data_IF_787926496627
#
_entry.id   IF_787926496627
#
_cell.length_a   1.000
_cell.length_b   1.000
_cell.length_c   1.000
_cell.angle_alpha   90.00
_cell.angle_beta   90.00
_cell.angle_gamma   90.00
#
_symmetry.space_group_name_H-M   'P 1'
#
loop_
_entity.id
_entity.type
_entity.pdbx_description
1 polymer ?
#
# COMPACT_ATOMS: atom_id res chain seq x y z
N UNK A 1 20.99 6.44 -6.20
CA UNK A 1 20.57 5.66 -4.72
C UNK A 1 18.99 5.14 -4.90
N UNK A 2 19.15 4.07 -4.01
CA UNK A 2 18.17 2.61 -4.21
C UNK A 2 16.71 3.66 -3.29
N UNK A 3 15.46 2.81 -4.16
CA UNK A 3 14.61 3.55 -3.55
C UNK A 3 14.27 2.61 -2.42
N UNK A 4 13.85 3.12 -1.55
CA UNK A 4 13.20 2.39 -0.47
C UNK A 4 11.88 1.17 -0.45
N UNK A 5 11.99 0.43 -0.13
CA UNK A 5 10.58 -0.64 -0.37
C UNK A 5 9.72 -0.66 1.43
N UNK A 6 8.32 -0.59 1.25
CA UNK A 6 7.98 -0.71 2.24
C UNK A 6 7.72 -2.33 2.54
N UNK A 7 7.73 -2.59 3.93
CA UNK A 7 7.79 -4.35 4.23
C UNK A 7 6.50 -4.88 4.10
N UNK A 8 6.24 -5.72 4.33
CA UNK A 8 4.67 -6.56 4.04
C UNK A 8 3.83 -5.93 4.92
N UNK A 9 3.99 -5.67 6.38
CA UNK A 9 3.37 -5.58 7.35
C UNK A 9 4.40 -3.97 7.86
N UNK A 10 3.88 -2.74 6.81
CA UNK A 10 4.66 -1.75 7.58
C UNK A 10 4.08 -0.88 9.03
N UNK A 11 4.91 -0.20 9.52
CA UNK A 11 4.96 0.68 11.07
C UNK A 11 4.89 1.90 10.96
N UNK A 12 3.60 2.48 11.18
CA UNK A 12 3.41 3.90 10.79
C UNK A 12 4.44 4.88 12.10
N UNK A 13 4.77 4.38 13.50
CA UNK A 13 5.29 4.96 14.23
C UNK A 13 6.94 4.33 13.65
N UNK A 14 7.21 3.61 13.45
CA UNK A 14 8.67 3.04 13.08
C UNK A 14 8.81 4.57 11.83
N UNK A 15 8.07 4.70 10.87
CA UNK A 15 8.07 5.64 10.01
C UNK A 15 8.44 7.10 10.61
N UNK A 16 7.38 7.23 11.57
CA UNK A 16 7.70 8.36 12.20
C UNK A 16 8.86 8.81 12.61
N UNK A 17 9.01 8.00 13.19
CA UNK A 17 10.69 7.44 13.99
C UNK A 17 11.87 8.16 12.93
N UNK A 18 11.83 7.49 11.99
CA UNK A 18 12.73 7.45 10.79
C UNK A 18 12.63 8.55 9.72
N UNK A 19 12.14 9.52 10.32
CA UNK A 19 11.26 10.73 9.88
C UNK A 19 12.11 11.90 10.73
N UNK A 20 12.27 11.54 12.16
CA UNK A 20 12.83 12.45 12.89
C UNK A 20 14.03 12.08 12.50
N UNK A 21 14.63 10.72 12.60
CA UNK A 21 15.94 10.37 12.73
C UNK A 21 16.75 11.14 11.42
N UNK A 22 16.08 11.27 10.03
CA UNK A 22 16.52 11.48 9.19
C UNK A 22 16.62 13.59 9.19
N UNK A 23 15.30 13.68 9.96
CA UNK A 23 15.79 15.33 10.56
C UNK A 23 17.18 15.54 11.02
N UNK A 24 17.17 14.88 11.99
CA UNK A 24 18.51 14.94 12.87
C UNK A 24 19.79 14.96 12.38
N UNK A 25 20.04 13.96 11.27
CA UNK A 25 20.87 13.69 10.43
C UNK A 25 21.23 14.43 9.50
N UNK A 26 20.05 15.26 8.49
CA UNK A 26 20.11 16.33 7.69
C UNK A 26 20.51 17.62 9.02
N UNK A 27 20.29 18.12 9.76
CA UNK A 27 20.88 19.11 10.25
C UNK A 27 22.29 19.00 10.75
N UNK A 28 22.24 17.76 11.01
CA UNK A 28 24.01 17.59 11.78
C UNK A 28 25.00 17.66 10.43
N UNK A 29 24.23 17.77 9.30
CA UNK A 29 25.06 17.63 8.10
C UNK A 29 26.16 16.41 7.35
N UNK A 30 24.57 15.34 7.67
CA UNK A 30 25.47 13.63 7.79
C UNK A 30 24.99 13.86 5.86
N UNK A 31 26.11 13.39 5.38
CA UNK A 31 26.56 13.97 3.46
C UNK A 31 25.50 12.68 2.74
N UNK A 32 24.88 11.77 3.78
CA UNK A 32 24.39 10.59 3.02
C UNK A 32 23.14 11.26 3.10
N UNK A 33 22.50 11.78 4.14
CA UNK A 33 21.13 12.72 4.66
C UNK A 33 20.86 13.96 3.81
N UNK A 34 21.90 14.82 3.36
CA UNK A 34 21.68 15.49 2.55
C UNK A 34 22.15 15.52 1.43
N UNK A 35 22.74 14.22 0.83
CA UNK A 35 22.27 13.82 -0.51
C UNK A 35 20.72 13.27 -0.56
N UNK A 36 20.63 12.75 0.16
CA UNK A 36 18.85 12.17 0.35
C UNK A 36 18.01 13.20 0.43
N UNK A 37 18.27 14.30 1.14
CA UNK A 37 17.41 15.56 0.65
C UNK A 37 17.26 16.24 -0.06
N UNK A 38 18.59 16.36 -0.89
CA UNK A 38 18.44 16.99 -2.48
C UNK A 38 17.97 16.10 -3.55
N UNK A 39 17.69 14.82 -3.47
CA UNK A 39 17.53 13.98 -4.10
C UNK A 39 15.82 14.15 -4.31
N UNK A 40 15.67 13.54 -3.07
CA UNK A 40 13.96 13.81 -3.30
C UNK A 40 13.14 14.89 -2.70
N UNK A 41 13.53 15.94 -2.05
CA UNK A 41 12.94 17.22 -2.34
C UNK A 41 12.81 18.06 -3.14
N UNK A 42 11.71 18.64 -3.62
CA UNK A 42 11.44 19.41 -5.05
C UNK A 42 12.52 20.89 -4.81
N UNK A 43 12.37 21.17 -3.50
CA UNK A 43 13.35 22.74 -3.34
C UNK A 43 14.16 22.06 -1.89
N UNK A 44 14.80 22.00 -2.15
CA UNK A 44 15.76 21.40 -0.89
C UNK A 44 16.22 22.73 -0.09
N UNK A 45 15.25 22.62 1.55
CA UNK A 45 15.83 24.05 1.90
C UNK A 45 17.48 23.72 2.64
N UNK A 46 17.98 24.89 3.15
CA UNK A 46 19.44 24.39 3.68
C UNK A 46 19.58 23.59 5.10
N UNK A 47 20.17 22.62 5.52
CA UNK A 47 20.44 21.94 6.22
C UNK A 47 20.27 22.44 7.18
N UNK A 48 20.80 23.16 8.35
CA UNK A 48 20.39 23.84 9.54
C UNK A 48 19.09 24.16 9.26
N UNK A 49 17.92 24.83 8.25
CA UNK A 49 16.72 25.12 8.10
C UNK A 49 15.54 24.11 7.86
N UNK A 50 15.90 23.28 7.64
CA UNK A 50 15.50 21.94 7.31
C UNK A 50 14.48 21.07 8.33
N UNK A 51 13.06 21.30 8.16
CA UNK A 51 11.61 21.02 9.26
C UNK A 51 11.46 19.59 9.16
N UNK A 52 10.72 19.21 10.13
CA UNK A 52 9.95 17.94 10.07
C UNK A 52 9.51 17.72 8.61
N UNK A 53 8.34 18.74 8.40
CA UNK A 53 7.60 18.32 6.92
C UNK A 53 8.47 18.08 5.92
N UNK A 54 10.26 18.56 5.70
CA UNK A 54 10.94 18.57 4.89
C UNK A 54 11.12 16.93 4.78
N UNK A 55 12.05 16.57 6.11
CA UNK A 55 12.22 15.08 5.99
C UNK A 55 11.13 14.20 6.07
N UNK A 56 9.86 14.14 6.24
CA UNK A 56 8.56 13.53 5.93
C UNK A 56 8.44 13.73 4.77
N UNK A 57 8.44 14.36 3.89
CA UNK A 57 8.50 14.66 2.58
C UNK A 57 9.60 13.29 1.72
N UNK A 58 10.56 13.62 2.21
CA UNK A 58 11.66 12.61 1.35
C UNK A 58 11.56 11.89 2.16
N UNK A 59 11.42 11.29 3.23
CA UNK A 59 11.33 9.52 3.40
C UNK A 59 10.13 9.23 2.45
N UNK A 60 8.47 9.78 2.88
CA UNK A 60 7.47 9.65 1.71
C UNK A 60 8.18 9.16 0.19
N UNK A 61 9.14 10.27 -0.42
CA UNK A 61 9.27 9.96 -2.01
C UNK A 61 10.35 8.72 -1.95
N UNK A 62 11.24 8.88 -1.19
CA UNK A 62 11.80 7.77 -0.84
C UNK A 62 11.37 6.32 -1.40
N UNK A 63 10.41 6.10 -0.54
CA UNK A 63 9.23 5.20 -0.71
C UNK A 63 8.48 5.22 -1.82
N UNK A 64 8.62 5.67 -2.55
CA UNK A 64 8.09 6.34 -3.85
C UNK A 64 6.26 6.66 -3.98
N UNK A 65 5.84 7.23 -2.44
CA UNK A 65 4.57 7.96 -2.38
C UNK A 65 4.95 9.41 -2.37
N UNK A 66 4.35 9.69 -3.44
CA UNK A 66 3.68 11.50 -3.40
C UNK A 66 3.88 12.14 -2.25
N UNK A 67 3.35 11.87 -1.08
CA UNK A 67 3.69 12.94 0.09
C UNK A 67 3.35 12.04 0.90
N UNK A 68 3.86 12.94 2.41
CA UNK A 68 3.81 12.34 3.54
C UNK A 68 2.31 11.29 4.12
N UNK A 69 1.20 12.23 3.62
CA UNK A 69 -0.23 11.78 3.86
C UNK A 69 -0.50 10.74 2.87
N UNK A 70 0.15 10.02 1.78
CA UNK A 70 -0.24 9.40 0.68
C UNK A 70 0.71 7.93 1.69
N UNK A 71 1.45 8.27 1.75
CA UNK A 71 2.47 7.16 2.57
C UNK A 71 1.74 6.41 3.97
N UNK A 72 1.23 7.55 4.80
CA UNK A 72 0.46 7.45 6.20
C UNK A 72 -0.63 6.99 5.76
N UNK A 73 -1.62 6.91 4.42
CA UNK A 73 -2.34 6.69 4.25
C UNK A 73 -2.70 4.82 3.66
N UNK A 74 -1.39 4.55 2.94
CA UNK A 74 -1.24 3.37 2.34
C UNK A 74 -0.65 2.25 3.49
N UNK A 75 0.40 3.09 4.54
CA UNK A 75 0.17 2.33 5.73
C UNK A 75 -0.95 1.81 6.55
N UNK A 76 -1.55 2.87 7.16
CA UNK A 76 -3.17 2.62 7.53
C UNK A 76 -4.14 1.63 6.88
N UNK A 77 -4.05 1.65 5.68
CA UNK A 77 -4.88 1.05 5.14
C UNK A 77 -4.82 -0.50 5.04
N UNK A 78 -3.04 -0.91 4.72
CA UNK A 78 -2.66 -2.29 4.92
C UNK A 78 -2.89 -2.39 6.55
N UNK A 79 -2.09 -1.57 7.22
CA UNK A 79 -2.54 -2.35 8.77
C UNK A 79 -3.96 -2.67 9.40
N UNK A 80 -5.28 -1.67 8.80
CA UNK A 80 -6.40 -2.07 8.57
C UNK A 80 -7.10 -3.50 7.81
N UNK A 81 -6.39 -3.60 6.76
CA UNK A 81 -6.94 -5.33 6.46
C UNK A 81 -6.18 -6.65 7.22
N UNK A 82 -5.14 -6.22 7.96
CA UNK A 82 -4.12 -7.26 8.94
C UNK A 82 -5.11 -7.23 10.16
N UNK A 83 -5.71 -6.16 10.52
CA UNK A 83 -6.40 -6.44 11.46
C UNK A 83 -7.81 -7.10 11.51
N UNK A 84 -8.58 -6.97 9.89
CA UNK A 84 -9.57 -6.77 9.83
C UNK A 84 -10.68 -5.65 9.87
N UNK A 85 -10.43 -4.61 10.06
CA UNK A 85 -10.57 -3.84 10.56
C UNK A 85 -11.70 -3.19 9.38
N UNK A 86 -12.58 -3.69 8.98
CA UNK A 86 -13.65 -2.99 7.66
C UNK A 86 -14.10 -1.63 7.58
N UNK A 87 -14.20 -1.29 8.82
CA UNK A 87 -14.77 0.39 8.85
C UNK A 87 -13.86 1.20 8.86
N UNK A 88 -12.45 0.99 9.23
CA UNK A 88 -11.51 1.70 8.49
C UNK A 88 -10.76 1.94 7.36
N UNK A 89 -10.74 0.51 6.37
CA UNK A 89 -10.66 0.29 5.18
C UNK A 89 -12.13 0.91 4.66
N UNK A 90 -12.76 0.37 4.68
CA UNK A 90 -14.41 1.23 3.86
C UNK A 90 -14.35 3.42 4.13
N UNK A 91 -14.00 3.81 5.47
CA UNK A 91 -13.55 5.02 5.66
C UNK A 91 -12.41 5.55 4.40
N UNK A 92 -11.13 4.80 4.46
CA UNK A 92 -10.10 5.00 3.50
C UNK A 92 -10.58 5.19 2.29
N UNK A 93 -10.50 4.10 1.50
CA UNK A 93 -11.09 4.04 0.14
C UNK A 93 -12.60 4.97 -0.44
N UNK A 94 -13.24 5.65 0.50
CA UNK A 94 -14.36 6.36 0.31
C UNK A 94 -13.93 7.51 -0.04
N UNK A 95 -12.89 7.96 1.22
CA UNK A 95 -12.44 9.16 1.64
C UNK A 95 -11.52 9.39 0.09
N UNK A 96 -11.00 8.47 -0.54
CA UNK A 96 -9.68 8.40 -1.55
C UNK A 96 -10.10 7.40 -2.35
N UNK A 97 -11.28 7.59 -3.42
CA UNK A 97 -11.32 6.23 -3.82
C UNK A 97 -10.33 5.46 -5.17
N UNK A 98 -8.96 6.60 -5.54
CA UNK A 98 -7.96 6.17 -6.26
C UNK A 98 -7.33 4.90 -5.41
N UNK A 99 -7.36 5.06 -4.33
CA UNK A 99 -6.95 3.45 -3.33
C UNK A 99 -7.34 2.34 -3.54
N UNK A 100 -8.44 1.82 -3.97
CA UNK A 100 -9.43 0.94 -4.55
C UNK A 100 -8.52 0.05 -6.04
N UNK A 101 -7.89 1.43 -6.55
CA UNK A 101 -7.03 0.48 -7.90
C UNK A 101 -5.33 0.88 -7.75
N UNK A 102 -5.11 1.70 -6.85
CA UNK A 102 -3.23 1.54 -6.35
C UNK A 102 -2.71 0.65 -5.81
N UNK A 103 -1.59 -0.25 -5.74
CA UNK A 103 -1.04 -0.81 -5.36
C UNK A 103 -0.93 -0.31 -3.48
N UNK A 104 -1.22 -1.17 -2.99
CA UNK A 104 -1.59 -1.01 -1.10
C UNK A 104 0.03 -0.77 -0.98
N UNK A 105 0.66 -1.50 -1.11
CA UNK A 105 2.13 -0.92 -0.64
C UNK A 105 3.16 0.01 -1.24
N UNK A 106 2.50 0.89 -2.21
CA UNK A 106 3.23 2.27 -3.28
C UNK A 106 3.97 1.45 -4.28
N UNK A 107 4.59 0.33 -4.03
CA UNK A 107 5.63 -0.15 -4.93
C UNK A 107 5.08 -0.75 -6.82
N UNK A 108 5.21 -0.61 -7.51
CA UNK A 108 5.10 -1.22 -8.48
C UNK A 108 5.14 -2.62 -8.77
N UNK A 109 5.96 -3.27 -8.39
CA UNK A 109 6.19 -4.41 -8.88
C UNK A 109 6.03 -5.47 -7.04
N UNK A 110 4.85 -4.97 -6.37
CA UNK A 110 4.72 -5.95 -5.68
C UNK A 110 3.03 -6.57 -6.04
N UNK A 111 3.77 -8.07 -5.84
CA UNK A 111 2.32 -9.42 -6.22
C UNK A 111 1.98 -8.90 -4.61
N UNK A 112 1.55 -8.47 -4.23
CA UNK A 112 0.54 -7.90 -3.33
C UNK A 112 -0.90 -7.23 -3.61
N UNK A 113 0.09 -6.30 -4.61
CA UNK A 113 -1.51 -5.81 -5.29
C UNK A 113 -1.78 -4.23 -5.03
N UNK A 114 -3.19 -4.12 -5.45
CA UNK A 114 -4.09 -3.12 -4.63
C UNK A 114 -4.80 -3.56 -3.31
N UNK A 115 -5.96 -3.04 -2.52
CA UNK A 115 -6.43 -3.79 -1.73
C UNK A 115 -7.21 -5.21 -1.80
N UNK A 116 -7.81 -5.47 -2.98
CA UNK A 116 -8.62 -6.28 -2.88
C UNK A 116 -7.28 -7.89 -3.06
N UNK A 117 -6.63 -7.07 -3.76
CA UNK A 117 -5.76 -8.39 -3.78
C UNK A 117 -5.07 -8.51 -2.51
N UNK A 118 -4.77 -7.46 -2.04
CA UNK A 118 -3.84 -7.31 -0.80
C UNK A 118 -4.96 -8.17 0.30
N UNK A 119 -6.12 -8.28 0.60
CA UNK A 119 -7.00 -8.98 1.48
C UNK A 119 -7.15 -9.91 0.97
N UNK A 120 -7.13 -10.63 -0.22
CA UNK A 120 -7.15 -12.13 -0.79
C UNK A 120 -5.79 -12.92 -0.18
N UNK A 121 -4.97 -11.62 -0.27
CA UNK A 121 -3.88 -12.73 0.38
C UNK A 121 -3.89 -13.37 1.79
N UNK A 122 -4.68 -12.61 2.43
CA UNK A 122 -5.10 -12.62 3.97
C UNK A 122 -6.03 -13.30 4.01
N UNK A 123 -7.01 -13.63 3.15
CA UNK A 123 -8.38 -14.11 3.51
C UNK A 123 -9.22 -13.57 4.18
N UNK A 124 -9.43 -12.46 4.14
CA UNK A 124 -10.12 -10.98 4.57
C UNK A 124 -11.68 -10.91 3.78
N UNK A 125 -12.64 -11.93 3.97
CA UNK A 125 -13.80 -12.42 3.10
C UNK A 125 -14.43 -11.37 3.17
N UNK A 126 -14.92 -10.76 4.13
CA UNK A 126 -15.91 -9.54 4.52
C UNK A 126 -15.37 -8.05 3.75
N UNK A 127 -14.07 -7.99 4.00
CA UNK A 127 -13.32 -6.83 3.29
C UNK A 127 -13.48 -6.56 1.71
N UNK A 128 -12.91 -7.69 1.10
CA UNK A 128 -12.70 -8.70 -0.25
C UNK A 128 -14.46 -8.30 -0.90
N UNK A 129 -15.19 -8.77 -0.30
CA UNK A 129 -16.83 -8.54 -0.59
C UNK A 129 -17.17 -6.89 -0.35
N UNK A 130 -16.93 -5.70 0.43
CA UNK A 130 -17.02 -4.72 0.65
C UNK A 130 -16.02 -3.95 -0.83
N UNK A 131 -14.60 -4.37 -0.96
CA UNK A 131 -14.00 -3.52 -1.71
C UNK A 131 -14.85 -3.97 -2.95
N UNK A 132 -14.98 -5.03 -3.34
CA UNK A 132 -15.45 -5.57 -4.93
C UNK A 132 -16.95 -4.83 -4.99
N UNK A 133 -17.48 -4.77 -4.17
CA UNK A 133 -18.94 -3.81 -3.75
C UNK A 133 -18.45 -2.07 -4.32
N UNK A 134 -17.72 -1.52 -3.96
CA UNK A 134 -16.97 -0.21 -4.02
C UNK A 134 -16.16 0.14 -5.51
N UNK A 135 -16.24 -1.09 -5.93
CA UNK A 135 -15.79 -1.01 -7.43
C UNK A 135 -14.29 -1.51 -7.84
N UNK A 136 -13.29 -2.39 -7.11
CA UNK A 136 -12.63 -2.52 -7.07
C UNK A 136 -12.25 -3.13 -8.40
N UNK A 137 -11.42 -3.40 -9.30
CA UNK A 137 -11.26 -4.16 -10.45
C UNK A 137 -10.50 -5.37 -10.81
N UNK A 138 -9.70 -5.42 -10.07
CA UNK A 138 -8.57 -6.33 -9.73
C UNK A 138 -8.97 -8.09 -9.56
N UNK A 139 -10.35 -8.42 -9.41
CA UNK A 139 -10.91 -9.60 -8.53
C UNK A 139 -9.56 -10.96 -9.60
N UNK A 140 -9.04 -11.02 -10.63
CA UNK A 140 -8.55 -12.22 -11.25
C UNK A 140 -7.47 -11.96 -10.35
N UNK A 141 -6.78 -11.24 -10.45
CA UNK A 141 -5.27 -10.88 -9.61
C UNK A 141 -5.34 -11.68 -8.18
N UNK A 142 -6.81 -11.44 -7.46
CA UNK A 142 -7.29 -11.33 -5.62
C UNK A 142 -7.44 -13.01 -6.00
N UNK A 143 -8.04 -13.83 -6.70
CA UNK A 143 -7.98 -14.91 -7.10
C UNK A 143 -6.46 -15.59 -7.19
N UNK A 144 -5.92 -15.32 -8.09
CA UNK A 144 -4.78 -15.79 -8.40
C UNK A 144 -4.16 -16.00 -7.06
N UNK A 145 -4.07 -14.81 -6.37
CA UNK A 145 -3.24 -14.73 -4.87
C UNK A 145 -3.56 -15.47 -3.95
N UNK A 146 -5.04 -15.53 -3.98
CA UNK A 146 -5.98 -16.53 -2.82
C UNK A 146 -5.03 -17.85 -2.86
N UNK A 147 -5.63 -18.42 -4.20
CA UNK A 147 -5.15 -19.78 -4.50
C UNK A 147 -3.27 -19.74 -4.02
N UNK A 148 -2.49 -19.08 -3.92
CA UNK A 148 -1.20 -18.91 -4.37
C UNK A 148 -0.58 -19.20 -2.71
N UNK A 149 -1.82 -18.46 -1.86
CA UNK A 149 -1.62 -19.03 -0.12
C UNK A 149 -2.52 -19.61 0.17
N UNK A 150 -3.16 -20.70 -0.61
CA UNK A 150 -3.83 -21.67 -0.05
C UNK A 150 -5.40 -21.42 0.52
N UNK A 151 -5.56 -20.02 0.28
CA UNK A 151 -7.18 -19.44 0.66
C UNK A 151 -7.54 -20.05 -0.18
N UNK A 152 -8.25 -21.15 -0.64
CA UNK A 152 -9.54 -21.94 -1.33
C UNK A 152 -10.72 -21.45 -1.01
N UNK A 153 -11.05 -21.28 0.21
CA UNK A 153 -12.50 -20.58 0.47
C UNK A 153 -12.27 -19.40 -0.12
N UNK A 154 -11.98 -18.91 0.27
CA UNK A 154 -12.02 -17.08 -0.39
C UNK A 154 -11.91 -17.45 -2.22
N UNK A 155 -10.81 -17.48 -2.30
CA UNK A 155 -10.78 -17.88 -4.37
C UNK A 155 -12.14 -18.24 -4.37
N UNK A 156 -13.33 -19.49 -4.31
CA UNK A 156 -13.99 -20.06 -4.43
C UNK A 156 -14.99 -18.71 -4.32
N UNK A 157 -15.41 -18.10 -3.22
CA UNK A 157 -15.99 -17.34 -2.95
C UNK A 157 -16.28 -16.23 -4.13
N UNK A 158 -15.00 -15.40 -4.46
CA UNK A 158 -14.78 -14.47 -5.29
C UNK A 158 -15.41 -14.95 -6.45
N UNK A 159 -14.91 -16.09 -7.41
CA UNK A 159 -15.28 -17.01 -8.53
C UNK A 159 -16.41 -16.98 -8.80
N UNK A 160 -16.92 -17.44 -7.64
CA UNK A 160 -18.27 -17.75 -7.73
C UNK A 160 -19.35 -16.28 -7.91
N UNK A 161 -18.68 -15.27 -7.35
CA UNK A 161 -19.65 -13.58 -7.01
C UNK A 161 -18.48 -12.87 -8.90
N UNK A 162 -17.73 -13.49 -9.36
CA UNK A 162 -17.15 -12.75 -10.48
C UNK A 162 -17.89 -12.99 -11.76
N UNK A 163 -18.60 -14.35 -11.64
CA UNK A 163 -19.31 -15.37 -12.80
C UNK A 163 -20.70 -14.87 -12.43
N UNK A 164 -21.28 -14.60 -11.20
CA UNK A 164 -22.85 -13.82 -11.59
C UNK A 164 -23.00 -13.02 -11.77
N UNK A 165 -21.76 -12.03 -11.79
CA UNK A 165 -22.08 -10.19 -12.08
C UNK A 165 -21.29 -10.51 -13.77
N UNK A 166 -20.86 -11.23 -14.41
CA UNK A 166 -20.36 -11.50 -15.40
C UNK A 166 -19.18 -11.26 -16.01
N UNK A 167 -18.44 -11.11 -14.90
CA UNK A 167 -16.69 -10.57 -15.18
C UNK A 167 -16.39 -12.47 -15.69
N UNK A 168 -15.72 -11.82 -17.10
CA UNK A 168 -15.27 -12.75 -17.46
C UNK A 168 -13.59 -13.39 -16.85
N UNK A 169 -14.16 -14.31 -16.17
CA UNK A 169 -12.33 -14.80 -15.89
C UNK A 169 -11.82 -15.82 -16.89
N UNK A 170 -10.44 -15.40 -16.84
CA UNK A 170 -9.66 -16.37 -17.64
C UNK A 170 -9.53 -17.55 -17.65
N UNK A 171 -9.41 -18.30 -18.06
CA UNK A 171 -9.63 -20.12 -18.13
C UNK A 171 -8.14 -20.26 -17.14
N UNK A 172 -7.30 -19.21 -17.07
CA UNK A 172 -6.14 -19.54 -16.67
C UNK A 172 -6.13 -19.77 -14.76
N UNK A 173 -7.00 -18.75 -14.53
CA UNK A 173 -7.56 -18.67 -13.16
C UNK A 173 -8.29 -20.32 -12.48
N UNK A 174 -8.53 -21.25 -13.21
CA UNK A 174 -10.13 -21.93 -13.04
C UNK A 174 -9.04 -23.03 -13.05
N UNK A 175 -7.78 -23.44 -13.18
CA UNK A 175 -7.36 -24.71 -14.13
C UNK A 175 -6.04 -25.15 -12.81
N UNK A 176 -5.69 -24.05 -11.64
CA UNK A 176 -5.20 -24.10 -10.79
C UNK A 176 -5.97 -24.53 -9.38
N UNK A 177 -7.29 -24.45 -10.14
CA UNK A 177 -8.23 -24.84 -8.47
C UNK A 177 -8.48 -26.38 -8.80
#
# INVERSE_FOLDING_TARGET
MSNRELPVRPNLDQLKQQAKDLLHSIRGGDPSAVDELNHHHPEPPSPPEAKLADAQLVLARSYQASSWPRLVQAVQLVDAIWRDDIDTVRKLVTSNPKLLHEDALIRRNSNWGPPLTYAANLGRDEIIRMLYKLGAGDLESAIGRALLQGKIVTARMMATRGARDGCVLTAGALETA
#
